data_IF_712633641976
#
_entry.id   IF_712633641976
#
_cell.length_a   1.000
_cell.length_b   1.000
_cell.length_c   1.000
_cell.angle_alpha   90.00
_cell.angle_beta   90.00
_cell.angle_gamma   90.00
#
_symmetry.space_group_name_H-M   'P 1'
#
loop_
_entity.id
_entity.type
_entity.pdbx_description
1 polymer ?
#
# COMPACT_ATOMS: atom_id res chain seq x y z
N UNK A 1 -6.53 -3.79 -0.60
CA UNK A 1 -5.65 -3.70 0.59
C UNK A 1 -5.30 -4.36 1.86
N UNK A 2 -6.31 -4.78 2.22
CA UNK A 2 -6.73 -5.95 3.27
C UNK A 2 -5.61 -7.08 3.27
N UNK A 3 -5.22 -7.67 2.44
CA UNK A 3 -4.41 -8.67 1.67
C UNK A 3 -2.86 -8.46 2.05
N UNK A 4 -2.90 -7.11 1.85
CA UNK A 4 -1.10 -6.89 2.21
C UNK A 4 -0.95 -6.81 3.24
N UNK A 5 -1.84 -6.20 4.78
CA UNK A 5 -1.67 -6.29 6.06
C UNK A 5 -1.72 -8.47 6.31
N UNK A 6 -2.94 -9.10 6.02
CA UNK A 6 -2.93 -9.95 5.91
C UNK A 6 -1.77 -10.57 5.79
N UNK A 7 -1.03 -10.72 4.42
CA UNK A 7 0.45 -10.99 3.98
C UNK A 7 1.56 -10.60 4.75
N UNK A 8 1.51 -9.24 5.54
CA UNK A 8 2.63 -9.02 6.42
C UNK A 8 2.12 -10.15 7.68
N UNK A 9 1.06 -9.77 8.41
CA UNK A 9 0.86 -10.78 9.28
C UNK A 9 1.61 -12.26 9.31
N UNK A 10 1.04 -12.87 7.81
CA UNK A 10 1.74 -14.33 7.70
C UNK A 10 3.32 -14.30 7.59
N UNK A 11 3.61 -13.37 7.09
CA UNK A 11 5.29 -13.02 7.49
C UNK A 11 5.75 -12.53 8.73
N UNK A 12 4.89 -11.97 9.67
CA UNK A 12 5.65 -11.96 11.12
C UNK A 12 6.59 -13.50 11.60
N UNK A 13 7.42 -12.97 12.29
CA UNK A 13 8.22 -13.81 13.22
C UNK A 13 8.03 -13.35 14.49
N UNK A 14 7.96 -14.02 15.64
CA UNK A 14 7.78 -14.35 17.27
C UNK A 14 8.71 -13.09 17.66
N UNK A 15 10.38 -13.62 17.28
CA UNK A 15 11.19 -12.98 17.52
C UNK A 15 11.43 -11.48 17.63
N UNK A 16 10.17 -10.90 17.04
CA UNK A 16 10.56 -9.34 16.71
C UNK A 16 9.57 -9.00 17.73
N UNK A 17 8.79 -9.57 18.63
CA UNK A 17 7.87 -9.55 20.09
C UNK A 17 9.07 -9.17 20.77
N UNK A 18 10.19 -9.87 21.00
CA UNK A 18 11.21 -10.53 22.04
C UNK A 18 12.26 -8.77 21.96
N UNK A 19 12.46 -8.94 21.06
CA UNK A 19 13.76 -7.69 20.23
C UNK A 19 12.53 -6.32 19.35
N UNK A 20 11.71 -5.38 19.83
CA UNK A 20 11.13 -4.71 19.04
C UNK A 20 11.96 -3.60 18.48
N UNK A 21 13.16 -3.35 19.28
CA UNK A 21 14.21 -2.11 18.37
C UNK A 21 14.53 -2.87 17.33
N UNK A 22 14.72 -4.23 17.14
CA UNK A 22 15.30 -5.01 15.95
C UNK A 22 14.02 -5.05 14.69
N UNK A 23 12.81 -4.89 15.14
CA UNK A 23 11.61 -4.40 14.23
C UNK A 23 11.69 -3.22 13.17
N UNK A 24 11.65 -2.21 14.53
CA UNK A 24 11.70 -0.74 14.51
C UNK A 24 12.54 -0.65 13.12
N UNK A 25 13.99 -0.91 13.57
CA UNK A 25 15.04 -0.80 13.01
C UNK A 25 14.82 -1.40 11.06
N UNK A 26 14.02 -2.52 10.68
CA UNK A 26 13.87 -3.38 9.85
C UNK A 26 12.85 -2.19 8.53
N UNK A 27 11.52 -1.99 9.73
CA UNK A 27 11.01 -1.55 9.28
C UNK A 27 11.14 -0.04 8.77
N UNK A 28 12.35 0.70 9.25
CA UNK A 28 12.33 2.40 9.33
C UNK A 28 13.25 1.80 7.90
N UNK A 29 14.22 0.92 7.60
CA UNK A 29 14.63 0.44 6.33
C UNK A 29 13.72 0.45 5.19
N UNK A 30 13.02 -0.61 5.41
CA UNK A 30 12.72 -1.39 4.51
C UNK A 30 10.99 -0.46 4.00
N UNK A 31 9.82 0.50 4.93
CA UNK A 31 9.31 1.21 4.88
C UNK A 31 9.38 2.37 4.69
N UNK A 32 10.36 2.79 5.80
CA UNK A 32 10.12 4.67 5.82
C UNK A 32 11.08 5.33 5.27
N UNK A 33 12.17 4.60 4.71
CA UNK A 33 13.25 5.54 3.73
C UNK A 33 12.51 4.98 2.34
N UNK A 34 12.25 4.07 1.86
CA UNK A 34 11.63 4.42 0.61
C UNK A 34 10.30 5.28 0.37
N UNK A 35 9.23 4.90 1.22
CA UNK A 35 8.51 6.30 1.42
C UNK A 35 9.22 7.54 1.63
N UNK A 36 10.13 8.05 2.20
CA UNK A 36 10.65 9.01 2.19
C UNK A 36 11.15 9.30 1.18
N UNK A 37 11.79 8.65 0.29
CA UNK A 37 12.73 8.93 -1.10
C UNK A 37 11.49 8.93 -2.37
N UNK A 38 10.32 8.29 -1.85
CA UNK A 38 9.27 9.00 -3.23
C UNK A 38 9.03 10.52 -3.04
N UNK A 39 8.13 10.67 -1.61
CA UNK A 39 7.84 11.51 -1.15
C UNK A 39 8.60 13.02 -1.44
N UNK A 40 9.61 12.70 -0.96
CA UNK A 40 11.42 13.74 -1.63
C UNK A 40 10.55 13.77 -3.10
N UNK A 41 10.89 13.64 -3.77
CA UNK A 41 10.91 13.49 -4.89
C UNK A 41 9.29 13.97 -5.83
N UNK A 42 8.81 13.62 -5.19
CA UNK A 42 7.07 13.72 -5.84
C UNK A 42 7.08 15.61 -5.20
N UNK A 43 7.24 15.51 -4.14
CA UNK A 43 7.96 17.37 -3.32
C UNK A 43 8.27 18.19 -3.82
N UNK A 44 9.77 17.36 -4.44
CA UNK A 44 11.08 18.50 -5.61
C UNK A 44 10.31 18.80 -6.56
N UNK A 45 9.54 17.74 -7.63
CA UNK A 45 8.88 17.88 -8.44
C UNK A 45 7.46 18.59 -8.77
N UNK A 46 6.57 19.21 -7.26
CA UNK A 46 5.93 19.48 -7.06
C UNK A 46 5.39 20.53 -7.76
N UNK A 47 6.30 21.83 -7.85
CA UNK A 47 5.75 22.89 -8.47
C UNK A 47 5.55 22.43 -9.89
N UNK A 48 6.92 21.72 -10.70
CA UNK A 48 6.76 21.12 -12.31
C UNK A 48 5.81 20.31 -12.55
N UNK A 49 5.02 19.72 -11.43
CA UNK A 49 3.49 18.85 -11.89
C UNK A 49 2.86 20.21 -11.85
N UNK A 50 2.52 20.75 -11.26
CA UNK A 50 1.78 22.10 -11.18
C UNK A 50 2.16 23.01 -12.58
N UNK A 51 3.12 23.09 -13.09
CA UNK A 51 3.42 23.77 -14.46
C UNK A 51 2.78 23.14 -15.49
N UNK A 52 3.17 21.87 -15.41
CA UNK A 52 2.60 20.96 -16.60
C UNK A 52 1.07 20.46 -16.28
N UNK A 53 0.21 20.79 -15.95
CA UNK A 53 -1.35 20.57 -15.41
C UNK A 53 -1.62 19.28 -14.57
N UNK A 54 -0.10 18.51 -14.28
CA UNK A 54 -0.40 17.30 -13.55
C UNK A 54 -1.07 17.53 -11.96
N UNK A 55 -0.84 18.71 -11.24
CA UNK A 55 -1.35 19.34 -10.64
C UNK A 55 -2.38 20.13 -11.06
N UNK A 56 -3.40 20.67 -10.07
CA UNK A 56 -4.21 22.12 -10.04
C UNK A 56 -3.27 23.22 -9.71
N UNK A 57 -3.52 24.26 -10.53
CA UNK A 57 -2.59 25.22 -10.37
C UNK A 57 -2.67 25.84 -8.79
N UNK A 58 -3.93 25.74 -8.11
CA UNK A 58 -4.58 25.89 -7.13
C UNK A 58 -3.05 25.45 -5.92
N UNK A 59 -2.45 24.38 -5.80
CA UNK A 59 -1.91 23.55 -5.31
C UNK A 59 -0.32 24.14 -5.17
N UNK A 60 0.17 25.40 -6.12
CA UNK A 60 1.38 25.55 -5.96
C UNK A 60 2.33 26.37 -4.72
N UNK A 61 2.67 25.28 -4.36
CA UNK A 61 4.21 25.55 -3.13
C UNK A 61 5.08 26.77 -3.19
N UNK A 62 4.97 27.65 -2.41
CA UNK A 62 5.67 28.54 -1.60
C UNK A 62 6.91 27.36 -1.37
N UNK A 63 7.75 28.78 -0.80
CA UNK A 63 9.19 28.10 -0.24
C UNK A 63 8.82 27.24 1.11
N UNK A 64 8.15 28.35 2.18
CA UNK A 64 7.20 27.78 3.01
C UNK A 64 6.28 26.16 3.53
N UNK A 65 6.04 26.50 2.54
CA UNK A 65 5.32 25.34 2.16
C UNK A 65 5.97 23.99 1.53
N UNK A 66 7.15 24.59 0.85
CA UNK A 66 8.18 23.49 0.79
C UNK A 66 8.61 22.34 1.63
N UNK A 67 9.22 23.64 2.86
CA UNK A 67 9.90 23.28 4.07
C UNK A 67 8.43 22.40 5.37
N UNK A 68 7.51 22.91 5.07
CA UNK A 68 6.38 22.64 6.10
C UNK A 68 5.98 20.96 5.95
N UNK A 69 5.73 20.94 4.32
CA UNK A 69 5.89 19.59 3.42
C UNK A 69 6.81 18.38 4.00
N UNK A 70 8.11 18.63 3.53
CA UNK A 70 9.35 18.45 4.36
C UNK A 70 8.51 17.65 5.58
N UNK A 71 8.71 18.66 6.09
CA UNK A 71 8.81 17.93 7.82
C UNK A 71 7.39 16.91 8.00
N UNK A 72 6.02 17.66 7.69
CA UNK A 72 5.72 16.55 7.54
C UNK A 72 5.47 15.46 6.88
N UNK A 73 5.84 15.30 5.61
CA UNK A 73 6.31 13.89 5.01
C UNK A 73 7.73 13.67 5.83
N UNK A 74 8.36 13.76 6.41
CA UNK A 74 9.47 13.16 7.88
C UNK A 74 8.56 12.30 8.83
N UNK A 75 7.79 13.28 9.29
CA UNK A 75 6.71 12.42 10.36
C UNK A 75 5.48 11.83 10.41
N UNK A 76 5.49 11.21 8.58
CA UNK A 76 4.34 10.71 8.54
C UNK A 76 3.05 11.36 8.50
N UNK A 77 3.34 12.86 8.58
CA UNK A 77 2.24 13.29 8.79
C UNK A 77 1.23 13.61 7.29
N UNK A 78 2.01 13.66 6.35
CA UNK A 78 1.28 13.86 4.80
C UNK A 78 2.29 13.10 3.77
N UNK A 79 1.21 13.05 2.77
CA UNK A 79 2.16 12.41 1.46
C UNK A 79 1.37 13.42 0.52
N UNK A 80 2.31 13.69 -0.65
CA UNK A 80 1.88 14.29 -1.62
C UNK A 80 0.86 13.28 -2.40
N UNK A 81 -0.21 14.45 -3.31
CA UNK A 81 -1.39 14.12 -3.73
C UNK A 81 -1.16 12.47 -4.62
N UNK A 82 0.07 12.49 -6.06
CA UNK A 82 0.64 11.48 -6.40
C UNK A 82 1.40 10.13 -5.53
N UNK A 83 1.58 10.80 -4.46
CA UNK A 83 1.79 10.09 -2.99
C UNK A 83 1.17 9.49 -2.44
N UNK A 84 -0.38 9.36 -2.89
CA UNK A 84 -1.59 9.52 -1.93
C UNK A 84 -1.32 7.74 -1.44
N UNK A 85 -1.49 6.54 -2.39
CA UNK A 85 -1.13 5.16 -1.98
C UNK A 85 -0.37 5.14 -0.72
N UNK A 86 0.66 5.77 -0.29
CA UNK A 86 1.72 5.52 0.72
C UNK A 86 1.24 5.94 2.08
N UNK A 87 -0.20 6.00 1.85
CA UNK A 87 -1.34 5.90 3.51
C UNK A 87 -1.18 4.49 4.02
N UNK A 88 -1.15 3.54 3.00
CA UNK A 88 -0.83 2.04 3.47
C UNK A 88 0.51 1.90 4.02
N UNK A 89 1.31 2.32 3.35
CA UNK A 89 3.04 2.20 3.82
C UNK A 89 3.09 2.54 5.61
N UNK A 90 2.38 3.96 5.98
CA UNK A 90 2.82 4.19 6.94
C UNK A 90 1.89 3.38 7.98
N UNK A 91 0.29 2.81 7.29
CA UNK A 91 -0.85 2.66 8.46
C UNK A 91 0.31 1.12 8.80
N UNK A 92 0.73 0.10 7.59
CA UNK A 92 1.75 -0.91 7.70
C UNK A 92 2.73 -0.89 9.03
N UNK A 93 3.41 0.50 8.43
CA UNK A 93 4.65 0.71 9.26
C UNK A 93 4.07 0.53 11.23
N UNK A 94 2.82 1.04 11.25
CA UNK A 94 1.95 1.65 12.74
C UNK A 94 1.61 0.04 13.40
N UNK A 95 0.82 -0.67 12.23
CA UNK A 95 0.61 -1.88 12.61
C UNK A 95 1.49 -2.75 12.89
N UNK A 96 2.80 -2.85 12.56
CA UNK A 96 3.82 -4.08 12.41
C UNK A 96 4.46 -3.61 14.42
N UNK A 97 4.25 -2.33 14.50
CA UNK A 97 4.96 -1.94 15.37
C UNK A 97 3.84 -2.40 16.62
N UNK A 98 2.54 -2.10 16.66
CA UNK A 98 1.25 -2.32 17.26
C UNK A 98 1.51 -4.03 17.59
N UNK A 99 1.07 -4.51 16.70
CA UNK A 99 1.38 -6.33 17.25
C UNK A 99 2.30 -6.80 17.39
N UNK A 100 3.47 -6.11 17.71
CA UNK A 100 4.67 -6.39 18.41
C UNK A 100 4.62 -6.38 19.45
N UNK A 101 3.89 -5.07 20.12
CA UNK A 101 4.06 -4.13 21.58
C UNK A 101 2.89 -5.22 22.20
N UNK A 102 1.75 -5.30 21.48
CA UNK A 102 0.61 -6.38 22.00
C UNK A 102 1.12 -7.80 22.24
N UNK A 103 1.88 -8.44 21.31
CA UNK A 103 2.66 -9.47 21.42
C UNK A 103 3.59 -9.42 22.42
N UNK A 104 4.28 -8.45 22.46
CA UNK A 104 5.53 -8.41 23.76
C UNK A 104 4.66 -8.60 25.15
N UNK A 105 3.59 -7.34 25.05
CA UNK A 105 2.62 -7.29 26.38
C UNK A 105 1.95 -8.89 27.44
N UNK A 106 1.57 -9.31 25.81
CA UNK A 106 0.50 -11.02 26.31
C UNK A 106 2.00 -11.98 26.29
N UNK A 107 2.94 -11.86 25.98
CA UNK A 107 3.88 -12.80 26.58
C UNK A 107 4.47 -12.64 27.89
N UNK A 108 4.17 -11.46 28.37
CA UNK A 108 4.67 -11.11 29.70
C UNK A 108 3.71 -11.28 31.00
N UNK A 109 2.51 -10.83 30.38
CA UNK A 109 1.67 -11.01 31.57
C UNK A 109 1.37 -12.71 31.69
N UNK A 110 0.81 -13.83 30.65
CA UNK A 110 0.61 -14.78 31.27
C UNK A 110 1.14 -15.68 29.57
N UNK A 111 2.31 -16.51 29.99
CA UNK A 111 2.78 -17.76 28.98
C UNK A 111 1.74 -18.40 28.11
N UNK A 112 0.79 -18.95 29.15
CA UNK A 112 -0.46 -19.78 28.74
C UNK A 112 -1.54 -19.26 28.51
N UNK A 113 -1.67 -18.01 28.13
CA UNK A 113 -2.85 -17.35 27.50
C UNK A 113 -2.77 -16.57 27.20
N UNK A 114 -1.39 -16.33 26.18
CA UNK A 114 -0.58 -15.03 25.60
C UNK A 114 -1.34 -15.26 24.20
N UNK A 115 -2.31 -16.30 23.48
CA UNK A 115 -2.70 -15.98 22.33
C UNK A 115 -4.61 -15.36 22.72
N UNK A 116 -4.49 -15.79 23.77
CA UNK A 116 -6.26 -15.20 24.07
C UNK A 116 -6.16 -14.11 24.37
N UNK A 117 -4.95 -13.46 25.18
CA UNK A 117 -4.56 -12.04 25.70
C UNK A 117 -4.77 -11.17 24.55
N UNK A 118 -4.30 -11.71 23.25
CA UNK A 118 -3.36 -10.94 22.03
C UNK A 118 -4.82 -11.08 21.30
N UNK A 119 -5.60 -11.87 21.09
CA UNK A 119 -7.38 -12.03 20.76
C UNK A 119 -7.92 -10.78 21.01
N UNK A 120 -8.31 -10.94 22.71
CA UNK A 120 -8.83 -10.21 23.23
C UNK A 120 -8.37 -8.66 22.89
N UNK A 121 -7.09 -8.26 23.13
CA UNK A 121 -6.34 -7.03 22.85
C UNK A 121 -7.15 -6.37 21.45
N UNK A 122 -6.33 -7.33 20.37
CA UNK A 122 -6.88 -7.00 18.91
C UNK A 122 -8.01 -7.08 18.77
N UNK A 123 -8.80 -7.88 19.20
CA UNK A 123 -10.74 -7.44 18.96
C UNK A 123 -10.93 -6.20 19.09
N UNK A 124 -10.61 -5.92 20.59
CA UNK A 124 -10.82 -3.87 21.23
C UNK A 124 -10.48 -3.17 20.48
N UNK A 125 -9.63 -2.99 19.82
CA UNK A 125 -9.04 -2.28 18.97
C UNK A 125 -9.62 -2.57 17.90
N UNK A 126 -9.62 -3.31 17.00
CA UNK A 126 -10.64 -3.35 15.77
C UNK A 126 -11.79 -2.55 16.23
N UNK A 127 -12.60 -2.86 17.26
CA UNK A 127 -13.63 -2.38 17.57
C UNK A 127 -13.98 -0.93 17.85
N UNK A 128 -12.83 -0.41 18.37
CA UNK A 128 -12.51 1.03 18.70
C UNK A 128 -12.36 1.67 17.23
N UNK A 129 -11.84 1.01 16.50
CA UNK A 129 -11.38 1.67 15.47
C UNK A 129 -12.90 1.93 14.34
N UNK A 130 -13.69 0.78 14.21
CA UNK A 130 -15.00 0.97 13.70
C UNK A 130 -15.90 2.05 14.34
N UNK A 131 -15.86 1.87 15.40
CA UNK A 131 -16.40 3.23 16.40
C UNK A 131 -16.08 4.85 15.70
N UNK A 132 -14.67 4.64 15.83
CA UNK A 132 -14.15 6.10 15.56
C UNK A 132 -14.50 6.22 14.50
N UNK A 133 -14.22 5.65 13.43
CA UNK A 133 -14.57 5.67 11.92
C UNK A 133 -16.08 5.75 11.86
N UNK A 134 -16.71 5.36 12.27
CA UNK A 134 -18.35 5.44 12.36
C UNK A 134 -19.17 7.05 12.92
N UNK A 135 -18.54 7.43 13.85
CA UNK A 135 -18.40 8.48 14.73
C UNK A 135 -18.28 9.34 14.15
N UNK A 136 -17.22 9.72 12.91
CA UNK A 136 -16.48 10.63 12.12
C UNK A 136 -16.29 12.02 12.63
N UNK A 137 -15.53 12.23 14.03
CA UNK A 137 -15.14 12.99 14.99
C UNK A 137 -15.33 14.65 13.85
N UNK A 138 -15.79 15.66 14.27
CA UNK A 138 -15.47 17.06 13.41
C UNK A 138 -13.69 17.57 12.88
N UNK A 139 -13.15 15.97 12.93
CA UNK A 139 -11.83 16.87 12.76
C UNK A 139 -11.78 17.30 11.69
N UNK A 140 -11.12 18.39 11.51
CA UNK A 140 -10.87 19.50 10.23
C UNK A 140 -10.02 18.96 9.17
N UNK A 141 -10.56 19.32 7.75
CA UNK A 141 -9.63 19.32 6.55
C UNK A 141 -8.15 19.00 6.54
N UNK A 142 -7.17 18.25 6.11
CA UNK A 142 -6.47 18.54 5.43
C UNK A 142 -5.78 16.96 6.17
N UNK A 143 -4.48 17.78 6.54
CA UNK A 143 -3.21 16.67 7.27
C UNK A 143 -3.59 15.86 8.37
N UNK A 144 -4.52 16.54 9.61
CA UNK A 144 -4.62 15.95 10.84
C UNK A 144 -5.69 15.01 10.20
N UNK A 145 -6.82 15.46 9.46
CA UNK A 145 -7.92 14.10 9.22
C UNK A 145 -7.00 12.89 8.32
N UNK A 146 -5.90 12.99 7.68
CA UNK A 146 -5.23 12.24 7.42
C UNK A 146 -4.36 10.98 8.07
N UNK A 147 -3.64 11.74 8.79
CA UNK A 147 -3.31 11.47 9.83
C UNK A 147 -4.13 10.37 11.19
N UNK A 148 -5.49 11.06 11.15
CA UNK A 148 -6.22 10.03 12.34
C UNK A 148 -7.04 9.27 11.46
N UNK A 149 -7.11 9.34 9.91
CA UNK A 149 -7.63 8.15 9.18
C UNK A 149 -6.45 7.19 9.20
N UNK A 150 -5.36 7.40 8.95
CA UNK A 150 -4.29 6.11 8.98
C UNK A 150 -4.23 5.97 10.40
N UNK A 151 -4.11 6.29 11.53
CA UNK A 151 -4.43 5.62 12.75
C UNK A 151 -5.50 4.49 12.98
N UNK A 152 -6.99 5.06 12.51
CA UNK A 152 -8.16 4.49 12.62
C UNK A 152 -8.34 3.04 12.28
N UNK A 153 -7.41 3.27 10.69
CA UNK A 153 -7.49 2.04 9.67
C UNK A 153 -6.16 1.26 10.06
N UNK A 154 -5.76 1.67 10.82
CA UNK A 154 -4.33 0.77 11.30
C UNK A 154 -5.24 0.28 12.57
N UNK A 155 -5.92 0.54 13.23
CA UNK A 155 -6.42 -0.04 13.98
C UNK A 155 -7.31 -1.26 13.33
N UNK A 156 -8.06 -0.92 12.45
CA UNK A 156 -8.96 -1.98 11.93
C UNK A 156 -8.29 -3.08 11.09
N UNK A 157 -7.51 -2.16 10.39
CA UNK A 157 -6.35 -3.02 9.70
C UNK A 157 -5.73 -4.05 10.63
N UNK A 158 -5.37 -4.23 11.84
CA UNK A 158 -4.52 -4.53 13.23
C UNK A 158 -5.42 -6.48 13.01
N UNK A 159 -6.15 -6.45 12.86
CA UNK A 159 -7.51 -8.30 13.04
C UNK A 159 -7.16 -8.62 12.12
N UNK A 160 -7.03 -8.02 9.88
CA UNK A 160 -6.56 -8.40 9.39
C UNK A 160 -5.38 -9.04 9.29
N UNK A 161 -4.02 -8.51 10.02
CA UNK A 161 -3.21 -8.49 9.76
C UNK A 161 -2.76 -10.15 10.99
N UNK A 162 -3.94 -10.08 12.19
CA UNK A 162 -3.68 -10.57 12.98
C UNK A 162 -4.06 -12.19 12.46
N UNK A 163 -4.96 -12.12 11.79
CA UNK A 163 -5.42 -13.08 10.88
C UNK A 163 -4.65 -13.77 10.17
N UNK A 164 -3.68 -13.13 8.93
CA UNK A 164 -2.44 -13.82 8.70
C UNK A 164 -1.58 -13.94 9.46
N UNK A 165 -1.47 -13.81 10.72
CA UNK A 165 -0.38 -14.10 11.80
C UNK A 165 -0.88 -16.16 12.05
N UNK A 166 -2.30 -16.07 11.94
CA UNK A 166 -2.80 -17.05 12.67
C UNK A 166 -2.95 -18.38 11.76
N UNK A 167 -3.15 -17.42 10.63
CA UNK A 167 -3.59 -18.67 9.41
C UNK A 167 -2.17 -19.28 8.82
N UNK A 168 -1.05 -18.70 9.39
CA UNK A 168 0.49 -19.22 9.27
C UNK A 168 0.61 -20.80 10.19
N UNK A 169 -0.27 -20.90 11.42
CA UNK A 169 -0.16 -21.19 12.23
C UNK A 169 -0.86 -22.64 12.20
N UNK A 170 -1.78 -22.20 10.52
CA UNK A 170 -3.01 -23.46 10.68
C UNK A 170 -3.07 -23.44 9.12
N UNK A 171 -1.83 -23.34 8.58
CA UNK A 171 -2.25 -22.78 6.91
C UNK A 171 -2.32 -24.74 6.43
N UNK A 172 -1.79 -25.43 7.04
CA UNK A 172 -1.68 -27.25 6.78
C UNK A 172 -3.58 -27.57 6.71
N UNK A 173 -3.50 -27.09 8.11
CA UNK A 173 -5.29 -27.40 8.53
C UNK A 173 -6.63 -26.69 7.42
N UNK A 174 -5.95 -25.54 6.51
CA UNK A 174 -7.14 -24.76 5.90
C UNK A 174 -6.65 -25.49 4.52
N UNK A 175 -7.22 -26.24 3.72
CA UNK A 175 -7.53 -26.75 2.45
C UNK A 175 -7.93 -25.59 1.87
N UNK A 176 -7.29 -24.98 0.16
CA UNK A 176 -8.02 -24.39 -0.21
C UNK A 176 -8.32 -25.16 -1.61
N UNK A 177 -9.80 -24.97 -1.85
CA UNK A 177 -10.71 -25.50 -2.97
C UNK A 177 -11.52 -24.67 -3.85
N UNK A 178 -11.48 -24.77 -4.57
CA UNK A 178 -11.92 -24.33 -6.03
C UNK A 178 -13.46 -23.49 -6.34
N UNK A 179 -14.02 -24.40 -5.15
CA UNK A 179 -15.55 -24.41 -4.83
C UNK A 179 -15.77 -23.11 -4.22
N UNK A 180 -15.20 -23.15 -3.08
CA UNK A 180 -15.39 -22.17 -1.83
C UNK A 180 -14.44 -20.08 -2.56
N UNK A 181 -13.70 -20.73 -3.64
CA UNK A 181 -13.24 -19.24 -4.45
C UNK A 181 -14.10 -18.80 -5.11
N UNK A 182 -14.58 -19.45 -6.00
CA UNK A 182 -15.70 -19.44 -7.00
C UNK A 182 -16.87 -18.64 -5.91
N UNK A 183 -17.34 -19.35 -4.86
CA UNK A 183 -18.62 -18.76 -4.35
C UNK A 183 -17.96 -17.09 -3.63
N UNK A 184 -16.67 -17.24 -2.80
CA UNK A 184 -15.83 -15.68 -2.71
C UNK A 184 -15.96 -15.05 -3.81
N UNK A 185 -15.82 -15.34 -5.04
CA UNK A 185 -16.13 -14.65 -6.38
C UNK A 185 -17.38 -14.01 -6.17
N UNK A 186 -18.55 -14.64 -6.36
CA UNK A 186 -19.33 -14.89 -6.54
C UNK A 186 -20.31 -13.48 -5.23
N UNK A 187 -19.62 -13.83 -4.49
CA UNK A 187 -20.17 -12.82 -3.21
C UNK A 187 -19.71 -12.02 -3.51
N UNK A 188 -18.50 -11.72 -3.77
CA UNK A 188 -17.58 -10.35 -4.05
C UNK A 188 -18.27 -9.23 -4.74
N UNK A 189 -19.01 -10.10 -6.09
CA UNK A 189 -19.62 -9.83 -7.33
C UNK A 189 -21.05 -9.42 -6.99
N UNK A 190 -21.95 -9.84 -6.25
CA UNK A 190 -22.74 -9.54 -5.26
C UNK A 190 -22.55 -8.46 -4.44
N UNK A 191 -21.89 -8.58 -3.54
CA UNK A 191 -21.13 -7.50 -2.65
C UNK A 191 -20.80 -5.90 -2.53
N UNK A 192 -20.67 -6.02 -3.90
CA UNK A 192 -20.81 -4.54 -4.47
C UNK A 192 -21.76 -3.83 -4.74
N UNK A 193 -23.05 -4.45 -4.73
CA UNK A 193 -24.08 -3.72 -4.93
C UNK A 193 -24.79 -2.91 -3.53
N UNK A 194 -23.67 -3.30 -2.97
CA UNK A 194 -24.49 -2.88 -0.95
C UNK A 194 -23.46 -2.09 -0.52
N UNK A 195 -22.46 -2.11 -0.64
CA UNK A 195 -21.52 -0.97 -0.21
C UNK A 195 -19.80 -1.07 -0.75
N UNK A 196 -19.13 -0.27 -0.53
CA UNK A 196 -17.94 0.11 -1.32
C UNK A 196 -16.76 -0.09 0.55
N UNK A 197 -15.69 -0.16 0.15
CA UNK A 197 -14.58 -0.12 1.10
C UNK A 197 -13.55 0.76 0.51
N UNK A 198 -13.06 1.70 1.28
CA UNK A 198 -12.16 2.49 1.45
C UNK A 198 -11.35 2.91 2.22
N UNK A 199 -10.53 2.11 2.32
CA UNK A 199 -9.50 1.91 3.99
C UNK A 199 -8.71 3.21 3.78
N UNK A 200 -8.27 3.87 2.47
CA UNK A 200 -6.97 4.74 2.81
C UNK A 200 -7.96 6.37 2.84
N UNK A 201 -9.84 6.08 2.65
CA UNK A 201 -10.85 7.33 3.49
C UNK A 201 -11.12 6.90 4.51
N UNK A 202 -10.48 5.58 5.53
CA UNK A 202 -11.19 5.12 6.44
C UNK A 202 -12.96 5.35 6.79
N UNK A 203 -13.19 4.70 5.56
CA UNK A 203 -14.85 4.55 5.08
C UNK A 203 -15.01 2.87 4.90
N UNK A 204 -16.04 2.01 6.23
CA UNK A 204 -16.54 1.55 5.89
C UNK A 204 -17.96 0.80 5.98
N UNK A 205 -18.44 0.65 4.99
CA UNK A 205 -20.19 0.35 5.24
C UNK A 205 -20.60 -0.38 6.62
N UNK A 206 -19.85 -1.70 7.53
CA UNK A 206 -19.98 -1.49 8.52
C UNK A 206 -18.65 -3.01 8.75
N UNK A 207 -18.53 -2.95 10.00
CA UNK A 207 -17.55 -4.17 10.51
C UNK A 207 -17.35 -5.24 9.39
N UNK A 208 -18.99 -6.06 9.59
CA UNK A 208 -19.26 -7.31 9.36
C UNK A 208 -18.87 -7.56 7.86
N UNK A 209 -19.58 -6.12 6.87
CA UNK A 209 -19.14 -6.20 5.11
C UNK A 209 -17.56 -6.12 5.02
N UNK A 210 -16.87 -5.55 5.89
CA UNK A 210 -15.68 -4.97 6.01
C UNK A 210 -14.49 -6.22 5.82
N UNK A 211 -15.20 -7.53 7.42
CA UNK A 211 -14.67 -8.37 6.91
C UNK A 211 -14.60 -9.64 6.21
N UNK A 212 -16.10 -9.75 6.11
CA UNK A 212 -16.30 -10.75 5.26
C UNK A 212 -15.76 -10.71 3.91
N UNK A 213 -15.99 -9.11 2.86
CA UNK A 213 -15.30 -9.09 1.69
C UNK A 213 -14.08 -8.88 2.06
N UNK A 214 -13.34 -8.87 3.15
CA UNK A 214 -11.65 -8.94 3.01
C UNK A 214 -11.11 -10.27 2.83
N UNK A 215 -11.80 -11.10 4.12
CA UNK A 215 -11.49 -13.06 4.05
C UNK A 215 -11.71 -13.52 2.51
N UNK A 216 -12.81 -12.83 1.77
CA UNK A 216 -13.45 -13.59 0.50
C UNK A 216 -12.02 -13.18 -0.53
N UNK A 217 -11.96 -11.53 -0.72
CA UNK A 217 -10.72 -11.09 -1.54
C UNK A 217 -9.31 -11.62 -1.18
N UNK A 218 -9.09 -12.48 0.02
CA UNK A 218 -7.63 -13.08 0.93
C UNK A 218 -7.92 -14.33 0.22
N UNK A 219 -8.58 -15.09 0.49
CA UNK A 219 -9.14 -16.38 0.04
C UNK A 219 -8.95 -16.74 -1.15
N UNK A 220 -9.28 -15.64 -1.94
CA UNK A 220 -9.23 -15.73 -3.89
C UNK A 220 -7.85 -15.65 -4.19
N UNK A 221 -7.38 -14.88 -3.51
CA UNK A 221 -5.71 -14.36 -3.98
C UNK A 221 -4.72 -15.38 -3.49
N UNK A 222 -5.00 -16.09 -2.11
CA UNK A 222 -4.36 -17.14 -1.98
C UNK A 222 -4.34 -18.53 -2.91
N UNK A 223 -5.43 -18.96 -3.21
CA UNK A 223 -6.40 -20.00 -3.87
C UNK A 223 -5.41 -19.42 -5.64
N UNK A 224 -5.76 -18.58 -5.67
CA UNK A 224 -4.84 -18.43 -7.09
C UNK A 224 -3.23 -18.20 -6.71
N UNK A 225 -2.86 -17.95 -5.72
CA UNK A 225 -1.38 -17.76 -5.76
C UNK A 225 -0.82 -19.10 -5.56
N UNK A 226 -1.40 -20.21 -4.89
CA UNK A 226 -1.08 -21.46 -4.94
C UNK A 226 -1.32 -21.98 -6.64
N UNK A 227 -2.30 -22.27 -6.95
CA UNK A 227 -2.79 -22.46 -8.41
C UNK A 227 -1.71 -22.32 -9.56
N UNK A 228 -1.36 -20.72 -9.56
CA UNK A 228 -0.37 -20.19 -9.99
C UNK A 228 1.41 -21.23 -9.46
N UNK A 229 1.31 -21.04 -8.80
CA UNK A 229 2.97 -21.68 -7.94
C UNK A 229 2.84 -23.18 -8.16
N UNK A 230 1.80 -24.01 -8.36
CA UNK A 230 1.70 -25.48 -8.23
C UNK A 230 2.20 -25.45 -10.11
N UNK A 231 1.68 -24.95 -10.64
CA UNK A 231 1.60 -25.33 -12.39
C UNK A 231 2.78 -24.16 -12.96
N UNK A 232 3.70 -23.69 -12.09
CA UNK A 232 5.07 -22.50 -12.79
C UNK A 232 4.40 -22.18 -14.00
N UNK A 233 3.14 -21.10 -13.53
CA UNK A 233 2.58 -20.18 -15.02
C UNK A 233 3.44 -18.98 -14.45
N UNK A 234 3.93 -18.34 -15.60
CA UNK A 234 4.84 -16.98 -15.23
C UNK A 234 5.21 -16.77 -13.99
N UNK A 235 5.84 -17.66 -13.02
CA UNK A 235 6.29 -17.36 -11.63
C UNK A 235 7.89 -16.14 -11.95
N UNK A 236 8.45 -16.41 -12.72
CA UNK A 236 9.64 -14.81 -13.05
C UNK A 236 8.76 -13.82 -12.90
N UNK A 237 7.44 -13.59 -13.80
CA UNK A 237 7.66 -12.17 -14.39
C UNK A 237 6.22 -11.79 -12.69
N UNK A 238 5.84 -12.48 -12.44
CA UNK A 238 4.66 -11.57 -11.18
C UNK A 238 5.79 -11.90 -9.81
N UNK A 239 7.26 -12.67 -10.03
CA UNK A 239 7.64 -12.22 -8.93
C UNK A 239 8.92 -11.22 -9.54
N UNK A 240 9.56 -10.77 -10.62
CA UNK A 240 9.86 -9.60 -11.18
C UNK A 240 9.16 -8.61 -10.29
N UNK A 241 7.59 -8.32 -10.71
CA UNK A 241 6.59 -7.19 -10.51
C UNK A 241 6.23 -7.24 -8.88
N UNK A 242 6.18 -7.98 -8.54
CA UNK A 242 6.15 -8.05 -6.92
C UNK A 242 7.16 -7.92 -6.21
N UNK A 243 8.94 -7.89 -6.66
CA UNK A 243 10.13 -7.74 -5.84
C UNK A 243 9.73 -6.03 -6.12
N UNK A 244 9.64 -5.16 -6.90
CA UNK A 244 9.15 -4.07 -7.85
C UNK A 244 8.32 -3.30 -7.07
N UNK A 245 7.46 -4.06 -6.21
CA UNK A 245 6.03 -3.29 -5.94
C UNK A 245 5.97 -2.11 -4.92
N UNK A 246 7.27 -1.62 -4.88
CA UNK A 246 7.38 -0.26 -4.29
C UNK A 246 7.39 0.90 -5.10
N UNK A 247 8.06 0.49 -6.27
CA UNK A 247 8.42 1.63 -7.44
C UNK A 247 7.06 1.58 -7.76
N UNK A 248 6.27 0.51 -7.97
CA UNK A 248 4.48 0.71 -8.66
C UNK A 248 3.94 1.83 -7.69
N UNK A 249 3.98 1.10 -6.16
CA UNK A 249 3.33 2.53 -5.57
C UNK A 249 3.43 3.64 -5.43
N UNK A 250 5.63 3.55 -6.10
CA UNK A 250 5.65 5.33 -5.92
C UNK A 250 5.13 5.73 -6.90
N UNK A 251 5.21 5.25 -8.33
CA UNK A 251 4.89 6.23 -9.05
C UNK A 251 3.31 5.26 -10.74
N UNK A 252 2.52 4.58 -9.85
CA UNK A 252 1.52 4.61 -10.47
C UNK A 252 0.50 5.69 -11.18
N UNK A 253 0.54 6.65 -9.70
CA UNK A 253 -0.64 7.35 -10.34
C UNK A 253 0.37 8.50 -10.97
N UNK A 254 1.49 8.95 -11.10
CA UNK A 254 2.01 9.56 -12.41
C UNK A 254 1.95 8.54 -13.79
N UNK A 255 2.21 7.55 -13.72
CA UNK A 255 1.62 6.84 -14.59
C UNK A 255 0.20 6.93 -15.34
N UNK A 256 -0.54 7.03 -14.51
CA UNK A 256 -2.37 7.44 -15.00
C UNK A 256 -2.03 8.97 -15.69
N UNK A 257 -1.72 9.55 -15.33
CA UNK A 257 -1.21 10.78 -15.84
C UNK A 257 -0.90 10.68 -17.23
N UNK A 258 -0.18 9.78 -18.05
CA UNK A 258 0.27 9.21 -19.43
C UNK A 258 -1.11 9.03 -19.79
N UNK A 259 -1.44 8.09 -19.12
CA UNK A 259 -2.74 7.77 -19.75
C UNK A 259 -4.05 8.56 -20.16
N UNK A 260 -3.85 9.20 -18.39
CA UNK A 260 -5.09 10.45 -19.27
C UNK A 260 -4.88 11.71 -20.32
N UNK A 261 -3.27 11.57 -20.25
CA UNK A 261 -2.76 12.48 -21.22
C UNK A 261 -3.20 12.18 -23.11
N UNK A 262 -3.10 11.03 -23.28
CA UNK A 262 -3.67 9.82 -24.42
C UNK A 262 -5.32 10.30 -24.64
N UNK A 263 -5.81 10.09 -23.50
CA UNK A 263 -7.37 10.43 -23.24
C UNK A 263 -7.71 11.51 -23.38
N UNK A 264 -7.20 12.64 -23.11
CA UNK A 264 -7.39 14.36 -23.54
C UNK A 264 -6.98 14.28 -25.02
N UNK A 265 -6.00 13.70 -25.64
CA UNK A 265 -5.98 13.98 -26.71
C UNK A 265 -7.04 13.36 -27.71
N UNK A 266 -7.07 12.18 -27.44
CA UNK A 266 -8.32 11.36 -28.16
C UNK A 266 -9.73 12.04 -28.23
N UNK A 267 -9.91 12.70 -27.22
CA UNK A 267 -11.46 13.22 -26.61
C UNK A 267 -11.59 14.54 -26.40
N UNK A 268 -10.39 15.43 -27.36
CA UNK A 268 -10.52 16.63 -27.41
C UNK A 268 -10.44 17.53 -26.39
N UNK A 269 -10.41 16.82 -24.58
CA UNK A 269 -10.65 17.47 -23.62
C UNK A 269 -9.80 19.03 -23.43
N UNK A 270 -9.71 19.79 -22.53
CA UNK A 270 -9.12 20.64 -21.98
C UNK A 270 -8.16 20.05 -21.40
N UNK A 271 -7.00 20.41 -21.56
CA UNK A 271 -5.49 19.91 -21.01
C UNK A 271 -5.89 20.07 -19.26
N UNK A 272 -6.16 21.11 -18.51
CA UNK A 272 -6.75 21.46 -17.35
C UNK A 272 -7.27 20.03 -16.28
N UNK A 273 -7.81 18.66 -17.24
CA UNK A 273 -8.71 17.66 -17.06
C UNK A 273 -7.31 16.77 -16.11
N UNK A 274 -6.37 17.12 -17.04
CA UNK A 274 -5.22 16.10 -16.42
C UNK A 274 -4.51 16.15 -15.08
N UNK A 275 -5.11 17.68 -13.90
CA UNK A 275 -4.98 17.41 -13.06
C UNK A 275 -5.96 16.77 -12.21
N UNK A 276 -6.79 16.27 -12.89
CA UNK A 276 -8.16 15.09 -11.77
C UNK A 276 -7.63 14.09 -11.49
N UNK A 277 -7.63 13.89 -10.46
CA UNK A 277 -7.21 12.55 -9.26
C UNK A 277 -8.10 11.82 -9.12
N UNK A 278 -8.04 10.17 -8.90
CA UNK A 278 -6.32 9.76 -9.29
C UNK A 278 -6.42 9.56 -10.84
N UNK A 279 -7.64 9.59 -11.73
CA UNK A 279 -7.97 9.57 -13.33
C UNK A 279 -8.96 10.35 -14.07
N UNK A 280 -9.02 10.98 -14.95
CA UNK A 280 -10.38 11.54 -15.87
C UNK A 280 -11.14 10.91 -15.68
N UNK A 281 -12.35 11.08 -15.09
CA UNK A 281 -14.04 10.66 -15.07
C UNK A 281 -14.09 9.14 -15.83
N UNK A 282 -14.27 8.47 -15.14
CA UNK A 282 -14.27 6.77 -15.62
C UNK A 282 -15.30 6.23 -16.84
N UNK A 283 -14.76 6.26 -18.08
CA UNK A 283 -15.81 5.84 -18.79
C UNK A 283 -15.37 4.53 -19.76
N UNK A 284 -16.31 3.94 -19.61
CA UNK A 284 -16.27 2.32 -20.43
C UNK A 284 -15.21 1.72 -19.41
N UNK A 285 -13.95 1.02 -20.25
CA UNK A 285 -13.26 0.14 -20.36
C UNK A 285 -11.68 1.03 -19.70
N UNK A 286 -11.66 1.99 -19.70
CA UNK A 286 -9.85 2.79 -19.45
C UNK A 286 -9.56 1.94 -18.47
N UNK A 287 -10.37 1.83 -17.54
CA UNK A 287 -9.41 1.36 -16.19
C UNK A 287 -8.42 0.12 -16.30
N UNK A 288 -8.43 -0.64 -17.59
CA UNK A 288 -7.94 -1.35 -17.93
C UNK A 288 -6.31 -1.16 -18.14
N UNK A 289 -6.84 -0.18 -18.90
CA UNK A 289 -5.14 1.05 -19.73
C UNK A 289 -4.69 1.17 -18.56
N UNK A 290 -5.31 2.24 -17.80
CA UNK A 290 -4.60 2.55 -16.31
C UNK A 290 -4.01 1.53 -15.40
N UNK A 291 -5.11 0.27 -15.49
CA UNK A 291 -4.13 -0.40 -14.67
C UNK A 291 -2.97 -0.74 -15.19
N UNK A 292 -2.86 -1.38 -16.38
CA UNK A 292 -1.43 -1.82 -17.20
C UNK A 292 -0.08 -0.94 -16.78
N UNK A 293 -1.00 -0.23 -17.76
CA UNK A 293 0.19 1.47 -17.33
C UNK A 293 0.35 1.47 -16.11
N UNK A 294 -0.21 1.33 -15.02
CA UNK A 294 0.06 1.56 -13.78
C UNK A 294 1.37 0.87 -13.04
N UNK A 295 1.34 -0.69 -13.65
CA UNK A 295 2.66 -1.57 -13.55
C UNK A 295 3.29 -1.33 -14.54
N UNK A 296 3.17 -1.36 -15.65
CA UNK A 296 4.30 -1.46 -16.75
C UNK A 296 5.09 -0.45 -16.45
N UNK A 297 4.62 1.04 -16.72
CA UNK A 297 5.44 2.16 -16.98
C UNK A 297 6.63 2.17 -15.81
N UNK A 298 5.89 1.54 -14.58
CA UNK A 298 6.81 2.13 -13.47
C UNK A 298 7.71 0.77 -13.56
N UNK A 299 7.81 -0.38 -14.01
CA UNK A 299 8.50 -1.43 -14.03
C UNK A 299 9.52 -1.44 -15.28
N UNK A 300 8.66 -0.90 -16.09
CA UNK A 300 9.85 -0.38 -17.71
C UNK A 300 11.16 0.75 -17.12
N UNK A 301 10.25 1.95 -15.82
CA UNK A 301 11.47 2.73 -15.39
C UNK A 301 12.46 2.02 -14.39
N UNK A 302 12.17 0.67 -13.75
CA UNK A 302 13.63 -0.41 -13.31
C UNK A 302 14.07 -0.78 -14.18
N UNK A 303 13.35 -0.68 -15.62
CA UNK A 303 14.39 -2.03 -16.31
C UNK A 303 15.70 -1.05 -16.96
N UNK A 304 15.20 0.41 -16.80
CA UNK A 304 16.29 1.20 -17.93
C UNK A 304 16.95 1.69 -16.83
N UNK A 305 16.50 2.06 -15.42
CA UNK A 305 17.91 1.91 -14.68
C UNK A 305 18.71 0.95 -14.30
N UNK A 306 18.25 -0.33 -14.20
CA UNK A 306 18.92 -1.42 -13.87
C UNK A 306 20.10 -1.51 -15.52
N UNK A 307 19.43 -1.42 -16.54
CA UNK A 307 20.44 -1.54 -17.71
C UNK A 307 21.41 -0.33 -17.71
N UNK A 308 21.09 1.43 -17.15
CA UNK A 308 21.63 2.43 -17.18
C UNK A 308 22.93 1.72 -16.39
N UNK A 309 22.37 1.60 -15.23
CA UNK A 309 23.98 1.31 -13.53
C UNK A 309 24.80 0.34 -14.43
N UNK A 310 24.10 -0.64 -15.28
CA UNK A 310 25.22 -1.80 -15.98
C UNK A 310 26.10 -1.45 -17.04
N UNK A 311 25.95 -0.37 -17.93
CA UNK A 311 26.40 -0.26 -18.86
C UNK A 311 27.47 1.15 -18.38
N UNK A 312 27.16 2.01 -16.86
CA UNK A 312 28.05 2.99 -16.55
C UNK A 312 29.27 1.82 -15.62
N UNK A 313 28.62 0.75 -15.20
CA UNK A 313 29.55 -0.01 -14.00
C UNK A 313 30.57 -0.73 -15.41
N UNK A 314 29.79 -1.44 -16.71
CA UNK A 314 31.30 -1.67 -17.91
C UNK A 314 32.04 -1.07 -18.21
N UNK A 315 31.37 0.53 -18.64
CA UNK A 315 32.46 1.65 -18.69
C UNK A 315 33.33 1.66 -17.99
N UNK A 316 32.98 2.13 -16.44
CA UNK A 316 34.04 2.00 -15.18
C UNK A 316 35.07 1.04 -14.89
N UNK A 317 34.83 0.24 -15.40
CA UNK A 317 35.77 -1.59 -15.58
C UNK A 317 36.89 -0.83 -16.91
N UNK A 318 36.33 -0.74 -17.76
CA UNK A 318 37.12 -0.79 -18.97
C UNK A 318 38.14 0.73 -19.32
N UNK A 319 37.46 1.54 -18.36
CA UNK A 319 38.77 2.81 -18.07
C UNK A 319 39.63 2.01 -16.75
N UNK A 320 39.20 1.89 -15.99
CA UNK A 320 40.29 0.98 -15.41
C UNK A 320 41.38 0.62 -15.43
N UNK A 321 40.86 -0.81 -16.59
CA UNK A 321 41.70 -2.04 -17.21
C UNK A 321 42.28 -1.08 -18.05
N UNK A 322 41.92 0.39 -19.03
CA UNK A 322 43.06 1.14 -19.65
C UNK A 322 43.93 2.07 -18.71
N UNK A 323 43.93 1.96 -17.96
CA UNK A 323 44.42 3.72 -17.32
C UNK A 323 46.11 2.52 -16.53
N UNK A 324 45.83 1.19 -16.45
CA UNK A 324 47.03 0.03 -15.48
C UNK A 324 47.59 -0.46 -16.46
N UNK A 325 47.69 -0.24 -18.13
CA UNK A 325 48.22 -0.40 -18.94
C UNK A 325 49.41 0.42 -19.51
#
# INVERSE_FOLDING_TARGET
MALFFFISGYCYNDKYSDDILLLVKKRLKTLYVPFLKYELFLLLFHNVFVTINIYPPELRYSRAEYIANFIKNFCFISTEQLGGAFWFIVSLFIVNIMFALISYVSNRVSKNNMESIRRVIVFLLFSLGNIISIHKFNISTGYILYYFNTITTSLVALLVYYMGYIYKQYEEKIPLNASLAIISIVFLYINHRYGNISMGGNSYNDPAFFLISSICGIYINLYISKFIAERKLYITILEYIGKNTMVIIGFHFLAFKLVSLIKIKLYNLPIQELSKFPVINQTRYWWVLYSLAGIILPILLVYMLEKLKNVIVRARVSYVSNVNK
#
